data_IF_015477640630
#
_entry.id   IF_015477640630
#
_cell.length_a   1.000
_cell.length_b   1.000
_cell.length_c   1.000
_cell.angle_alpha   90.00
_cell.angle_beta   90.00
_cell.angle_gamma   90.00
#
_symmetry.space_group_name_H-M   'P 1'
#
loop_
_entity.id
_entity.type
_entity.pdbx_description
1 polymer ?
#
# COMPACT_ATOMS: atom_id res chain seq x y z
N UNK A 1 3.50 15.62 -24.58
CA UNK A 1 5.09 15.45 -24.73
C UNK A 1 5.47 15.19 -26.47
N UNK A 2 4.48 14.00 -26.55
CA UNK A 2 4.46 13.31 -28.14
C UNK A 2 4.28 14.28 -29.34
N UNK A 3 3.95 16.13 -29.24
CA UNK A 3 3.17 16.79 -29.84
C UNK A 3 2.05 16.95 -30.13
N UNK A 4 1.25 15.95 -29.52
CA UNK A 4 0.09 15.90 -29.49
C UNK A 4 -0.84 17.37 -28.87
N UNK A 5 -1.50 18.20 -29.28
CA UNK A 5 -2.90 19.46 -28.76
C UNK A 5 -3.72 18.58 -27.91
N UNK A 6 -3.54 18.55 -26.38
CA UNK A 6 -4.35 17.70 -25.75
C UNK A 6 -5.64 18.98 -24.69
N UNK A 7 -6.78 18.25 -25.09
CA UNK A 7 -7.47 19.37 -23.99
C UNK A 7 -8.00 18.34 -22.97
N UNK A 8 -7.99 19.41 -21.57
CA UNK A 8 -8.71 18.56 -20.58
C UNK A 8 -9.74 18.99 -20.10
N UNK A 9 -10.78 18.39 -19.97
CA UNK A 9 -12.21 18.75 -19.60
C UNK A 9 -12.62 18.32 -18.17
N UNK A 10 -12.69 19.29 -17.47
CA UNK A 10 -12.94 19.12 -15.82
C UNK A 10 -14.03 19.70 -15.43
N UNK A 11 -15.27 18.98 -15.00
CA UNK A 11 -16.60 19.34 -14.25
C UNK A 11 -16.46 20.21 -12.65
N UNK A 12 -15.26 19.72 -12.33
CA UNK A 12 -14.79 20.73 -10.87
C UNK A 12 -14.55 21.78 -11.23
N UNK A 13 -14.12 22.89 -10.51
CA UNK A 13 -13.58 23.87 -10.27
C UNK A 13 -11.94 23.42 -10.30
N UNK A 14 -11.27 22.41 -9.41
CA UNK A 14 -10.03 22.32 -9.53
C UNK A 14 -9.98 20.87 -10.25
N UNK A 15 -8.71 20.65 -10.46
CA UNK A 15 -8.35 19.32 -11.23
C UNK A 15 -8.08 18.50 -10.19
N UNK A 16 -7.80 16.74 -10.18
CA UNK A 16 -7.36 16.07 -9.08
C UNK A 16 -8.12 15.09 -8.99
N UNK A 17 -9.75 15.16 -9.01
CA UNK A 17 -10.88 14.44 -8.78
C UNK A 17 -10.81 13.84 -7.27
N UNK A 18 -10.49 12.50 -7.32
CA UNK A 18 -10.72 12.46 -5.58
C UNK A 18 -9.29 12.38 -5.01
N UNK A 19 -8.40 13.04 -5.90
CA UNK A 19 -6.99 13.47 -5.01
C UNK A 19 -7.14 15.21 -5.02
N UNK A 20 -8.27 15.65 -4.00
CA UNK A 20 -8.91 16.97 -3.99
C UNK A 20 -8.40 17.64 -2.88
N UNK A 21 -8.48 18.94 -2.64
CA UNK A 21 -8.11 19.79 -1.45
C UNK A 21 -9.73 19.98 -0.86
N UNK A 22 -9.69 20.01 0.49
CA UNK A 22 -10.92 21.33 1.04
C UNK A 22 -10.20 22.08 2.20
N UNK A 23 -10.42 23.72 1.57
CA UNK A 23 -10.39 24.43 2.71
C UNK A 23 -11.41 25.16 3.23
N UNK A 24 -11.14 25.43 4.56
CA UNK A 24 -12.13 26.62 5.25
C UNK A 24 -10.98 26.79 6.57
N UNK A 25 -11.87 28.35 6.74
CA UNK A 25 -11.43 29.29 7.88
C UNK A 25 -9.66 29.21 7.82
N UNK A 26 -8.89 29.03 6.97
CA UNK A 26 -7.71 29.04 6.88
C UNK A 26 -6.67 27.82 6.71
N UNK A 27 -7.89 26.47 7.10
CA UNK A 27 -7.27 25.27 7.15
C UNK A 27 -7.49 24.77 5.62
N UNK A 28 -6.07 23.48 5.18
CA UNK A 28 -6.66 22.91 4.33
C UNK A 28 -5.80 21.46 4.70
N UNK A 29 -7.22 20.52 4.09
CA UNK A 29 -7.26 18.90 4.38
C UNK A 29 -7.31 18.30 3.01
N UNK A 30 -6.23 17.37 3.18
CA UNK A 30 -6.35 16.44 1.71
C UNK A 30 -7.86 15.55 1.70
N UNK A 31 -8.48 15.87 0.63
CA UNK A 31 -9.63 14.69 0.95
C UNK A 31 -9.70 13.73 0.39
N UNK A 32 -8.61 13.30 -0.13
CA UNK A 32 -7.88 11.85 -0.96
C UNK A 32 -7.14 10.75 -0.01
N UNK A 33 -6.53 10.18 -1.02
CA UNK A 33 -4.94 9.87 -0.42
C UNK A 33 -4.38 11.17 0.01
N UNK A 34 -3.56 10.61 1.80
CA UNK A 34 -2.86 11.51 2.42
C UNK A 34 -1.70 10.75 2.60
N UNK A 35 -1.14 9.70 1.53
CA UNK A 35 0.42 9.26 2.24
C UNK A 35 0.79 8.85 0.31
N UNK A 36 1.93 9.16 0.13
CA UNK A 36 2.51 9.01 -0.97
C UNK A 36 2.97 7.84 -1.28
N UNK A 37 2.04 6.61 -1.28
CA UNK A 37 2.54 5.67 -1.70
C UNK A 37 3.19 5.12 -2.81
N UNK A 38 3.81 3.78 -3.21
CA UNK A 38 4.70 3.52 -4.68
C UNK A 38 5.38 4.73 -4.77
N UNK A 39 6.57 5.06 -4.07
CA UNK A 39 7.05 6.29 -5.40
C UNK A 39 8.07 5.90 -6.15
N UNK A 40 8.57 4.49 -6.74
CA UNK A 40 8.73 4.40 -8.03
C UNK A 40 8.32 4.57 -8.72
N UNK A 41 6.68 4.04 -8.63
CA UNK A 41 5.57 4.63 -9.82
C UNK A 41 5.52 5.91 -10.28
N UNK A 42 5.90 6.67 -9.21
CA UNK A 42 5.77 8.48 -9.74
C UNK A 42 7.25 8.94 -9.91
N UNK A 43 8.05 8.40 -9.53
CA UNK A 43 9.45 8.56 -9.99
C UNK A 43 9.61 7.69 -11.76
N UNK A 44 8.74 6.73 -12.49
CA UNK A 44 8.48 6.68 -13.76
C UNK A 44 8.01 7.59 -14.09
N UNK A 45 6.55 8.02 -14.12
CA UNK A 45 5.68 9.34 -14.48
C UNK A 45 6.74 10.25 -14.56
N UNK A 46 7.78 10.66 -13.57
CA UNK A 46 8.01 12.26 -13.76
C UNK A 46 9.45 12.50 -14.76
N UNK A 47 9.93 11.05 -14.58
CA UNK A 47 10.87 10.78 -15.64
C UNK A 47 10.24 10.71 -17.36
N UNK A 48 8.97 9.99 -17.46
CA UNK A 48 8.62 10.37 -18.78
C UNK A 48 8.11 11.56 -19.43
N UNK A 49 7.86 12.45 -18.52
CA UNK A 49 7.68 14.07 -18.11
C UNK A 49 8.96 14.81 -18.46
N UNK A 50 10.19 14.13 -18.11
CA UNK A 50 11.42 14.91 -18.16
C UNK A 50 11.61 15.56 -17.05
N UNK A 51 11.45 15.33 -16.12
CA UNK A 51 11.93 16.15 -14.69
C UNK A 51 11.93 14.57 -13.66
N UNK A 52 12.43 15.25 -12.48
CA UNK A 52 12.04 14.17 -11.30
C UNK A 52 11.28 14.38 -10.61
N UNK A 53 10.29 13.13 -8.88
CA UNK A 53 9.73 13.86 -7.57
C UNK A 53 10.53 14.46 -7.13
N UNK A 54 11.91 14.18 -7.03
CA UNK A 54 12.74 15.09 -6.37
C UNK A 54 12.86 16.38 -6.74
N UNK A 55 12.74 17.31 -7.78
CA UNK A 55 12.41 17.97 -8.34
C UNK A 55 10.95 19.24 -8.07
N UNK A 56 10.11 17.81 -8.06
CA UNK A 56 8.77 18.47 -7.71
C UNK A 56 7.90 18.45 -6.58
N UNK A 57 8.57 17.68 -6.20
CA UNK A 57 7.95 17.07 -4.57
C UNK A 57 8.57 17.72 -3.51
N UNK A 58 8.53 18.14 -2.44
CA UNK A 58 9.29 18.08 -1.04
C UNK A 58 8.88 16.77 -0.32
N UNK A 59 9.32 15.45 -0.50
CA UNK A 59 8.96 14.22 0.16
C UNK A 59 9.76 14.43 1.73
N UNK A 60 8.83 13.59 2.69
CA UNK A 60 9.53 13.39 3.67
C UNK A 60 9.11 11.52 4.11
N UNK A 61 10.33 10.76 4.34
CA UNK A 61 9.78 9.31 4.90
C UNK A 61 9.38 9.33 6.02
N UNK A 62 7.91 8.80 6.72
CA UNK A 62 7.72 9.04 8.17
C UNK A 62 8.07 7.81 8.96
N UNK A 63 8.42 8.29 10.60
CA UNK A 63 8.79 7.12 11.07
C UNK A 63 8.28 7.82 12.41
N UNK A 64 7.52 6.89 13.40
CA UNK A 64 6.79 5.87 12.51
C UNK A 64 5.61 6.54 11.21
N UNK A 65 5.50 5.19 10.89
CA UNK A 65 4.85 5.45 8.83
C UNK A 65 3.41 6.06 10.00
N UNK A 66 2.77 5.30 10.72
CA UNK A 66 1.56 5.59 11.28
C UNK A 66 1.56 4.32 12.75
N UNK A 67 0.37 5.02 13.51
CA UNK A 67 0.16 5.03 14.92
C UNK A 67 -1.65 4.56 14.98
N UNK A 68 -1.55 3.09 15.28
CA UNK A 68 -3.01 2.24 15.73
C UNK A 68 -2.95 2.64 16.72
N UNK A 69 -4.20 3.33 16.91
CA UNK A 69 -4.69 3.30 19.24
C UNK A 69 -6.04 2.24 18.58
N UNK A 70 -5.48 1.24 20.32
CA UNK A 70 -6.70 0.23 20.32
C UNK A 70 -7.51 1.23 21.67
N UNK A 71 -8.99 0.71 21.86
CA UNK A 71 -9.41 0.66 22.84
C UNK A 71 -9.32 -0.30 23.76
N UNK A 72 -9.43 -0.41 24.87
CA UNK A 72 -9.32 -1.03 26.10
C UNK A 72 -10.45 -1.96 26.04
N UNK A 73 -10.14 -3.33 25.90
CA UNK A 73 -11.05 -4.63 25.52
C UNK A 73 -11.39 -5.48 26.86
N UNK A 74 -10.97 -5.12 28.17
CA UNK A 74 -10.10 -5.78 29.20
C UNK A 74 -9.58 -7.07 28.76
N UNK A 75 -8.93 -7.49 27.71
CA UNK A 75 -7.84 -8.53 27.51
C UNK A 75 -6.42 -7.76 27.20
N UNK A 76 -6.91 -6.77 26.06
CA UNK A 76 -5.35 -6.23 25.64
C UNK A 76 -5.90 -4.44 25.70
N UNK A 77 -4.69 -3.91 26.31
CA UNK A 77 -4.82 -2.91 27.02
C UNK A 77 -4.80 -1.45 25.90
N UNK A 78 -5.46 -0.63 26.67
CA UNK A 78 -5.16 1.00 25.22
C UNK A 78 -3.77 1.06 25.01
N UNK A 79 -2.81 0.74 24.24
CA UNK A 79 -1.62 0.41 24.12
C UNK A 79 -1.84 1.40 22.52
N UNK A 80 -0.82 2.18 22.28
CA UNK A 80 -0.89 2.75 20.77
C UNK A 80 0.16 1.58 20.16
N UNK A 81 0.17 0.88 19.11
CA UNK A 81 0.88 0.67 18.19
C UNK A 81 1.83 1.06 16.97
N UNK A 82 3.14 1.63 17.25
CA UNK A 82 3.71 1.80 15.90
C UNK A 82 3.65 1.41 15.03
N UNK A 83 3.78 1.61 14.06
CA UNK A 83 4.28 0.85 12.25
C UNK A 83 4.89 1.67 12.07
N UNK A 84 6.57 0.83 12.21
CA UNK A 84 7.76 1.62 11.87
C UNK A 84 8.33 1.68 10.54
N UNK A 85 8.96 2.14 9.86
CA UNK A 85 9.50 2.39 8.60
C UNK A 85 10.34 1.63 7.62
N UNK A 86 10.91 0.26 8.30
CA UNK A 86 11.26 -0.48 8.07
C UNK A 86 11.12 -1.97 8.68
N UNK A 87 11.78 -2.99 7.81
CA UNK A 87 10.86 -4.57 8.20
C UNK A 87 11.79 -4.97 9.76
N UNK A 88 13.08 -4.52 9.92
CA UNK A 88 13.61 -5.75 11.18
C UNK A 88 12.97 -4.57 12.19
N UNK A 89 12.67 -3.57 12.54
CA UNK A 89 12.18 -2.62 13.43
C UNK A 89 10.61 -3.39 13.48
N UNK A 90 9.92 -3.77 12.32
CA UNK A 90 8.76 -4.04 12.48
C UNK A 90 8.53 -5.64 13.04
N UNK A 91 9.04 -6.33 12.81
CA UNK A 91 9.54 -7.78 13.02
C UNK A 91 9.87 -7.92 14.70
N UNK A 92 10.62 -7.36 15.16
CA UNK A 92 11.30 -6.96 16.87
C UNK A 92 10.17 -6.69 16.87
N UNK A 93 9.32 -5.23 17.05
CA UNK A 93 7.76 -4.93 17.26
C UNK A 93 7.02 -6.27 17.29
N UNK A 94 6.59 -6.97 16.65
CA UNK A 94 5.37 -8.02 16.25
C UNK A 94 6.10 -8.82 17.25
N UNK A 95 7.29 -9.80 17.08
CA UNK A 95 7.78 -10.66 18.23
C UNK A 95 7.53 -10.43 19.22
N UNK A 96 7.76 -9.09 19.99
CA UNK A 96 7.28 -8.35 21.55
C UNK A 96 5.73 -8.46 21.56
N UNK A 97 5.03 -8.33 20.93
CA UNK A 97 3.60 -8.62 20.91
C UNK A 97 3.16 -9.76 21.44
N UNK A 98 3.83 -10.90 20.21
CA UNK A 98 3.48 -12.26 20.07
C UNK A 98 4.95 -13.19 20.23
N UNK A 99 5.28 -13.55 20.64
CA UNK A 99 5.95 -14.15 20.82
C UNK A 99 6.07 -15.46 19.84
N UNK A 100 7.43 -15.82 19.48
CA UNK A 100 7.33 -16.93 18.20
C UNK A 100 6.68 -16.54 16.88
N UNK A 101 6.07 -15.27 16.83
CA UNK A 101 5.61 -14.76 15.60
C UNK A 101 6.27 -14.49 14.39
N UNK A 102 7.83 -14.16 14.35
CA UNK A 102 8.62 -13.37 13.95
C UNK A 102 8.51 -14.11 12.57
N UNK A 103 9.30 -15.90 12.65
CA UNK A 103 9.21 -16.53 11.50
C UNK A 103 7.69 -16.55 10.48
N UNK A 104 6.64 -16.42 10.64
CA UNK A 104 4.93 -16.48 10.25
C UNK A 104 4.90 -15.12 9.44
N UNK A 105 5.95 -13.55 10.28
CA UNK A 105 5.83 -12.47 9.92
C UNK A 105 6.78 -12.44 8.58
N UNK A 106 7.99 -12.77 8.65
CA UNK A 106 8.73 -12.99 7.39
C UNK A 106 8.40 -13.39 6.52
N UNK A 107 7.47 -14.60 6.81
CA UNK A 107 6.87 -15.33 5.49
C UNK A 107 5.57 -14.23 4.66
N UNK A 108 4.74 -13.69 5.75
CA UNK A 108 4.27 -12.65 5.56
C UNK A 108 4.38 -11.91 4.54
N UNK A 109 5.51 -10.84 4.65
CA UNK A 109 6.65 -10.26 4.15
C UNK A 109 6.91 -10.03 3.22
N UNK A 110 7.28 -11.52 2.71
CA UNK A 110 7.75 -12.02 1.86
C UNK A 110 7.01 -11.89 0.61
N UNK A 111 5.66 -13.01 0.86
CA UNK A 111 4.33 -13.12 0.09
C UNK A 111 4.07 -11.93 -0.66
N UNK A 112 3.92 -10.93 0.59
CA UNK A 112 3.46 -9.69 0.26
C UNK A 112 4.25 -8.84 -0.80
N UNK A 113 5.96 -8.99 -0.56
CA UNK A 113 6.78 -8.24 -1.78
C UNK A 113 7.28 -9.03 -2.82
N UNK A 114 6.81 -10.26 -2.77
CA UNK A 114 6.45 -11.25 -4.08
C UNK A 114 5.52 -10.82 -4.95
N UNK A 115 4.56 -10.59 -4.34
CA UNK A 115 2.99 -10.09 -4.93
C UNK A 115 3.25 -8.65 -5.87
N UNK A 116 3.41 -7.76 -4.78
CA UNK A 116 3.68 -6.75 -5.03
C UNK A 116 4.31 -6.21 -6.14
N UNK A 117 5.91 -6.98 -6.20
CA UNK A 117 6.69 -6.72 -7.34
C UNK A 117 6.28 -7.53 -8.59
N UNK A 118 5.75 -8.65 -8.40
CA UNK A 118 4.60 -9.36 -10.07
C UNK A 118 3.85 -8.49 -10.47
N UNK A 119 2.70 -7.61 -9.64
CA UNK A 119 1.72 -6.53 -9.75
C UNK A 119 2.45 -5.23 -10.87
N UNK A 120 3.63 -4.71 -10.09
CA UNK A 120 3.99 -3.72 -10.50
C UNK A 120 4.41 -4.03 -12.11
N UNK A 121 5.16 -5.45 -11.77
CA UNK A 121 5.76 -5.62 -13.48
C UNK A 121 5.06 -5.84 -14.23
N UNK A 122 3.86 -6.47 -13.95
CA UNK A 122 3.22 -7.03 -14.76
C UNK A 122 1.59 -6.50 -15.11
N UNK A 123 1.17 -5.79 -14.33
CA UNK A 123 -0.04 -5.67 -14.23
C UNK A 123 -0.35 -4.19 -13.95
N UNK A 124 0.34 -2.77 -13.43
CA UNK A 124 0.26 -1.86 -12.82
C UNK A 124 0.59 -0.90 -14.11
N UNK A 125 1.16 -1.46 -15.44
CA UNK A 125 1.88 -0.84 -16.85
C UNK A 125 0.60 -1.44 -17.80
N UNK A 126 -0.53 -1.87 -17.66
CA UNK A 126 -1.35 -2.50 -18.51
C UNK A 126 -2.60 -2.08 -18.46
N UNK A 127 -3.12 -2.36 -19.86
CA UNK A 127 -4.56 -1.28 -19.76
C UNK A 127 -5.51 -2.61 -20.12
N UNK A 128 -5.02 -4.07 -20.24
CA UNK A 128 -5.60 -5.06 -19.85
C UNK A 128 -6.69 -5.32 -21.28
N UNK A 129 -6.12 -4.88 -22.53
CA UNK A 129 -6.88 -4.84 -23.81
C UNK A 129 -6.50 -6.07 -23.99
N UNK A 130 -5.36 -6.45 -23.62
CA UNK A 130 -4.66 -7.87 -24.42
C UNK A 130 -5.11 -9.11 -23.16
N UNK A 131 -4.87 -10.29 -23.63
CA UNK A 131 -4.63 -10.92 -22.60
C UNK A 131 -3.23 -11.32 -22.31
N UNK A 132 -2.43 -11.38 -23.37
CA UNK A 132 -0.67 -11.61 -23.26
C UNK A 132 -0.24 -11.42 -21.71
N UNK A 133 -0.45 -10.45 -21.33
CA UNK A 133 0.30 -10.09 -19.57
C UNK A 133 -0.03 -11.37 -18.72
N UNK A 134 -1.79 -11.88 -19.00
CA UNK A 134 -1.89 -12.78 -17.76
C UNK A 134 -1.11 -13.95 -18.23
N UNK A 135 -0.58 -14.62 -19.59
CA UNK A 135 -0.04 -16.01 -19.86
C UNK A 135 1.12 -15.90 -19.93
N UNK A 136 1.58 -15.26 -19.40
CA UNK A 136 3.08 -15.22 -19.32
C UNK A 136 3.28 -16.69 -18.19
N UNK A 137 4.75 -16.90 -18.78
CA UNK A 137 5.18 -18.17 -18.14
C UNK A 137 5.53 -17.96 -16.47
N UNK A 138 6.06 -16.60 -15.96
CA UNK A 138 6.23 -16.57 -14.38
C UNK A 138 4.58 -16.04 -14.21
N UNK A 139 3.64 -15.42 -14.69
CA UNK A 139 2.15 -15.28 -13.89
C UNK A 139 1.82 -16.63 -14.28
N UNK A 140 1.56 -17.70 -15.11
CA UNK A 140 1.32 -18.91 -14.89
C UNK A 140 1.82 -19.88 -13.58
N UNK A 141 3.12 -19.86 -13.68
CA UNK A 141 3.87 -20.25 -12.54
C UNK A 141 3.52 -19.86 -11.03
N UNK A 142 2.56 -18.58 -10.86
CA UNK A 142 2.13 -17.98 -9.86
C UNK A 142 0.84 -18.29 -9.78
N UNK A 143 -0.04 -18.96 -10.55
CA UNK A 143 -1.61 -18.82 -10.36
C UNK A 143 -1.87 -19.30 -9.38
N UNK A 144 -1.62 -20.77 -8.81
CA UNK A 144 -1.82 -21.37 -7.92
C UNK A 144 -1.98 -20.26 -6.28
N UNK A 145 -0.76 -20.12 -6.14
CA UNK A 145 -0.82 -18.86 -5.37
C UNK A 145 -1.72 -17.45 -5.71
N UNK A 146 -1.70 -16.90 -6.48
CA UNK A 146 -2.36 -15.95 -6.87
C UNK A 146 -4.15 -16.14 -7.01
N UNK A 147 -4.53 -17.26 -7.23
CA UNK A 147 -5.81 -18.35 -6.96
C UNK A 147 -5.76 -18.21 -6.10
N UNK A 148 -5.25 -18.66 -4.87
CA UNK A 148 -5.39 -19.07 -3.67
C UNK A 148 -5.42 -17.46 -2.56
N UNK A 149 -5.12 -16.19 -3.19
CA UNK A 149 -5.10 -14.63 -2.42
C UNK A 149 -6.55 -14.42 -2.58
N UNK A 150 -6.80 -14.90 -4.00
CA UNK A 150 -8.18 -14.31 -4.70
C UNK A 150 -9.35 -14.82 -4.07
N UNK A 151 -8.95 -15.84 -3.93
CA UNK A 151 -10.17 -16.47 -2.91
C UNK A 151 -10.37 -16.70 -1.44
N UNK A 152 -9.35 -15.98 -0.38
CA UNK A 152 -9.07 -16.03 0.73
C UNK A 152 -9.19 -14.73 0.83
N UNK A 153 -9.67 -13.94 2.17
CA UNK A 153 -9.82 -12.65 2.74
C UNK A 153 -8.65 -12.74 3.05
N UNK A 154 -7.94 -11.03 2.79
CA UNK A 154 -7.02 -10.43 3.72
C UNK A 154 -6.77 -11.24 5.23
N UNK A 155 -7.94 -10.41 5.93
CA UNK A 155 -7.99 -11.37 7.46
C UNK A 155 -7.70 -12.51 7.61
N UNK A 156 -8.63 -13.56 7.05
CA UNK A 156 -7.91 -14.97 7.11
C UNK A 156 -6.75 -15.12 6.89
N UNK A 157 -6.01 -14.33 6.09
CA UNK A 157 -4.75 -15.14 5.54
C UNK A 157 -3.91 -14.38 6.23
N UNK A 158 -4.00 -13.11 7.21
CA UNK A 158 -3.25 -12.54 8.29
C UNK A 158 -3.55 -13.22 9.30
N UNK A 159 -4.83 -13.80 10.14
CA UNK A 159 -5.16 -15.13 11.06
C UNK A 159 -3.69 -16.43 10.95
N UNK A 160 -3.83 -16.69 9.51
CA UNK A 160 -2.56 -17.73 9.64
C UNK A 160 -1.48 -17.69 9.76
N UNK A 161 -0.81 -16.56 10.49
CA UNK A 161 0.74 -15.72 10.33
C UNK A 161 0.48 -15.25 11.74
N UNK A 162 -0.49 -14.39 12.53
CA UNK A 162 -0.43 -14.36 13.26
C UNK A 162 -1.80 -14.03 14.60
N UNK A 163 -1.81 -14.71 15.78
CA UNK A 163 -3.08 -15.05 16.55
C UNK A 163 -3.59 -13.60 17.22
N UNK A 164 -2.78 -12.74 17.90
CA UNK A 164 -2.72 -11.46 18.48
C UNK A 164 -4.20 -10.85 17.61
N UNK A 165 -5.04 -10.13 17.90
CA UNK A 165 -6.42 -9.28 17.05
C UNK A 165 -5.59 -8.51 16.95
N UNK A 166 -4.82 -7.54 17.71
CA UNK A 166 -4.12 -6.02 17.16
C UNK A 166 -3.29 -6.24 15.68
N UNK A 167 -2.55 -7.43 15.81
CA UNK A 167 -1.39 -7.37 14.79
C UNK A 167 -2.13 -8.30 13.63
N UNK A 168 -3.68 -9.05 13.58
CA UNK A 168 -4.29 -8.75 12.63
C UNK A 168 -4.87 -7.65 12.34
N UNK A 169 -5.15 -7.18 12.86
CA UNK A 169 -6.07 -5.44 12.25
C UNK A 169 -5.30 -4.58 11.60
N UNK A 170 -3.63 -4.83 12.03
CA UNK A 170 -2.77 -4.12 11.52
C UNK A 170 -2.17 -4.10 10.37
N UNK A 171 -2.64 -5.69 10.32
CA UNK A 171 -2.07 -6.53 8.91
C UNK A 171 -3.42 -6.18 7.66
N UNK A 172 -4.29 -6.20 8.26
CA UNK A 172 -5.89 -5.90 8.07
C UNK A 172 -6.42 -4.65 7.13
N UNK A 173 -5.55 -3.84 7.84
CA UNK A 173 -5.44 -2.21 7.72
C UNK A 173 -5.22 -1.81 6.27
N UNK A 174 -4.37 -2.36 5.65
CA UNK A 174 -4.42 -2.19 3.89
C UNK A 174 -5.60 -2.38 3.22
N UNK A 175 -6.88 -3.23 3.27
CA UNK A 175 -8.41 -3.57 3.03
C UNK A 175 -9.05 -2.30 2.80
N UNK A 176 -8.82 -1.56 4.01
CA UNK A 176 -9.29 -0.56 3.70
C UNK A 176 -9.86 0.60 2.70
N UNK A 177 -8.50 0.80 1.85
CA UNK A 177 -8.16 1.10 0.65
C UNK A 177 -8.67 0.44 -0.74
N UNK A 178 -9.04 -0.37 -0.77
CA UNK A 178 -9.41 -1.55 -1.79
C UNK A 178 -10.83 -1.34 -2.14
#
# INVERSE_FOLDING_TARGET
>A
RDGYTVTLLEKNKEVGGRAGTWEKDGFRFDTGPSWYLMPEVFDHFYKLMGTSSEEQLKLSKLNPGYRVLFEDDGVYPARPIDVLDNREDNLELFEKIEPGSRPAMERYLDSAKDTYEMAKKRFLYTSFEKFGPLVRADVLRRTPKLTKLLQESLHKFAARHVSDPRLQQILGYPAVFL
#
